data_IF_423075415939
#
_entry.id   IF_423075415939
#
_cell.length_a   1.000
_cell.length_b   1.000
_cell.length_c   1.000
_cell.angle_alpha   90.00
_cell.angle_beta   90.00
_cell.angle_gamma   90.00
#
_symmetry.space_group_name_H-M   'P 1'
#
loop_
_entity.id
_entity.type
_entity.pdbx_description
1 polymer ?
#
# COMPACT_ATOMS: atom_id res chain seq x y z
N UNK A 1 64.10 -27.30 -6.51
CA UNK A 1 62.88 -27.37 -5.65
C UNK A 1 61.60 -26.33 -6.09
N UNK A 2 60.95 -27.86 -6.40
CA UNK A 2 59.61 -27.95 -6.93
C UNK A 2 58.41 -27.65 -6.69
N UNK A 3 57.56 -26.46 -6.66
CA UNK A 3 56.69 -26.40 -6.35
C UNK A 3 55.48 -26.84 -7.04
N UNK A 4 54.48 -27.87 -6.05
CA UNK A 4 53.15 -28.54 -6.76
C UNK A 4 52.15 -27.87 -6.94
N UNK A 5 51.56 -26.98 -8.00
CA UNK A 5 49.85 -26.80 -7.78
C UNK A 5 49.23 -28.11 -7.97
N UNK A 6 48.79 -28.23 -6.91
CA UNK A 6 47.38 -29.35 -6.60
C UNK A 6 46.28 -28.53 -7.23
N UNK A 7 45.66 -28.59 -8.06
CA UNK A 7 44.27 -28.31 -7.98
C UNK A 7 43.46 -28.79 -7.30
N UNK A 8 42.42 -27.92 -7.14
CA UNK A 8 41.45 -28.19 -5.73
C UNK A 8 39.80 -27.86 -7.34
N UNK A 9 39.63 -28.74 -7.96
CA UNK A 9 38.43 -28.52 -9.22
C UNK A 9 37.41 -29.59 -8.33
N UNK A 10 37.02 -29.06 -7.59
CA UNK A 10 35.44 -29.94 -6.79
C UNK A 10 35.03 -28.94 -6.27
N UNK A 11 33.53 -29.15 -6.00
CA UNK A 11 32.24 -28.32 -5.55
C UNK A 11 31.96 -26.65 -6.28
N UNK A 12 31.68 -26.93 -7.99
CA UNK A 12 30.92 -25.73 -8.40
C UNK A 12 29.58 -26.23 -9.05
N UNK A 13 29.29 -27.51 -8.47
CA UNK A 13 28.02 -28.31 -8.99
C UNK A 13 26.78 -28.47 -8.45
N UNK A 14 27.01 -27.83 -6.96
CA UNK A 14 25.13 -28.00 -6.44
C UNK A 14 24.86 -26.64 -6.14
N UNK A 15 25.09 -25.10 -7.01
CA UNK A 15 24.90 -24.23 -6.46
C UNK A 15 23.88 -24.11 -8.01
N UNK A 16 23.20 -24.99 -9.12
CA UNK A 16 22.71 -24.80 -9.75
C UNK A 16 21.26 -25.32 -9.72
N UNK A 17 21.36 -26.43 -9.01
CA UNK A 17 19.91 -27.05 -8.96
C UNK A 17 19.01 -26.27 -7.37
N UNK A 18 19.32 -25.70 -6.59
CA UNK A 18 18.56 -24.61 -5.93
C UNK A 18 17.73 -23.73 -6.90
N UNK A 19 18.12 -23.16 -8.05
CA UNK A 19 17.36 -22.27 -8.79
C UNK A 19 16.07 -23.39 -9.80
N UNK A 20 16.19 -24.06 -9.83
CA UNK A 20 15.06 -24.61 -10.82
C UNK A 20 13.69 -25.12 -10.01
N UNK A 21 13.48 -25.26 -8.60
CA UNK A 21 12.93 -25.66 -7.97
C UNK A 21 11.75 -24.22 -7.14
N UNK A 22 12.63 -22.75 -7.85
CA UNK A 22 11.62 -21.75 -7.83
C UNK A 22 11.22 -22.02 -8.59
N UNK A 23 10.01 -22.51 -8.35
CA UNK A 23 8.48 -22.57 -9.29
C UNK A 23 7.88 -21.47 -9.78
N UNK A 24 7.86 -21.09 -10.69
CA UNK A 24 7.25 -19.56 -11.50
C UNK A 24 6.18 -19.28 -10.49
N UNK A 25 6.67 -18.57 -9.51
CA UNK A 25 5.56 -18.22 -8.52
C UNK A 25 4.85 -17.59 -9.42
N UNK A 26 3.22 -18.12 -9.64
CA UNK A 26 2.19 -16.93 -10.31
C UNK A 26 2.06 -15.75 -9.57
N UNK A 27 1.91 -14.95 -10.09
CA UNK A 27 1.78 -13.28 -9.72
C UNK A 27 0.58 -13.27 -8.87
N UNK A 28 0.30 -13.32 -7.82
CA UNK A 28 -1.71 -13.97 -7.71
C UNK A 28 -2.32 -12.37 -7.87
N UNK A 29 -3.55 -12.91 -8.45
CA UNK A 29 -4.36 -11.99 -9.08
C UNK A 29 -5.23 -11.00 -7.97
N UNK A 30 -5.93 -10.23 -8.71
CA UNK A 30 -5.89 -9.12 -7.50
C UNK A 30 -7.43 -10.06 -7.34
N UNK A 31 -8.58 -9.57 -6.09
CA UNK A 31 -9.11 -10.20 -5.67
C UNK A 31 -10.55 -9.31 -6.38
N UNK A 32 -11.40 -10.27 -6.37
CA UNK A 32 -12.82 -10.06 -6.58
C UNK A 32 -13.58 -9.21 -5.79
N UNK A 33 -13.17 -9.45 -4.11
CA UNK A 33 -13.97 -9.07 -3.44
C UNK A 33 -13.05 -8.26 -2.56
N UNK A 34 -12.88 -7.21 -1.81
CA UNK A 34 -12.01 -6.49 -0.71
C UNK A 34 -12.95 -6.75 0.60
N UNK A 35 -12.77 -6.80 1.88
CA UNK A 35 -13.44 -5.91 2.79
C UNK A 35 -12.68 -5.02 3.06
N UNK A 36 -13.56 -3.81 2.89
CA UNK A 36 -13.05 -2.10 3.34
C UNK A 36 -13.28 -1.90 4.19
N UNK A 37 -12.72 -1.51 5.15
CA UNK A 37 -13.10 -0.86 6.52
C UNK A 37 -13.61 0.38 6.63
N UNK A 38 -14.62 0.42 6.78
CA UNK A 38 -15.51 1.93 6.93
C UNK A 38 -15.05 2.65 8.60
N UNK A 39 -14.72 1.85 9.20
CA UNK A 39 -14.17 2.66 10.51
C UNK A 39 -13.42 1.33 11.28
N UNK A 40 -12.34 2.09 12.21
CA UNK A 40 -11.49 1.08 13.07
C UNK A 40 -12.09 -0.42 12.85
N UNK A 41 -13.56 -0.66 13.19
CA UNK A 41 -14.20 -1.87 13.72
C UNK A 41 -15.12 -2.95 12.55
N UNK A 42 -15.52 -1.79 11.68
CA UNK A 42 -16.09 -2.43 10.67
C UNK A 42 -15.91 -2.10 9.08
N UNK A 43 -16.10 -2.94 8.63
CA UNK A 43 -16.00 -3.62 7.34
C UNK A 43 -16.56 -3.98 6.30
N UNK A 44 -17.11 -3.68 4.99
CA UNK A 44 -18.25 -3.95 3.95
C UNK A 44 -17.37 -4.54 2.63
N UNK A 45 -17.78 -5.45 2.64
CA UNK A 45 -17.25 -6.13 1.03
C UNK A 45 -17.29 -5.11 -0.04
N UNK A 46 -16.26 -5.05 -0.65
CA UNK A 46 -16.33 -3.94 -2.02
C UNK A 46 -15.85 -4.53 -3.49
N UNK A 47 -16.37 -4.25 -4.60
CA UNK A 47 -15.78 -5.01 -5.82
C UNK A 47 -14.95 -4.21 -6.18
N UNK A 48 -13.71 -4.82 -6.77
CA UNK A 48 -12.94 -3.77 -7.75
C UNK A 48 -13.60 -2.47 -8.88
N UNK A 49 -13.08 -1.29 -8.80
CA UNK A 49 -13.42 -0.19 -9.77
C UNK A 49 -14.51 0.02 -8.83
N UNK A 50 -14.95 0.03 -7.90
CA UNK A 50 -16.13 0.88 -6.48
C UNK A 50 -15.52 1.84 -6.23
N UNK A 51 -16.71 3.01 -5.82
CA UNK A 51 -15.68 3.57 -4.35
C UNK A 51 -16.84 4.60 -3.75
N UNK A 52 -16.81 5.83 -2.93
CA UNK A 52 -17.56 6.17 -2.34
C UNK A 52 -18.16 7.03 -3.47
N UNK A 53 -19.64 7.09 -3.33
CA UNK A 53 -20.61 7.71 -4.20
C UNK A 53 -20.54 9.24 -3.64
N UNK A 54 -20.23 9.73 -3.05
CA UNK A 54 -19.89 11.22 -2.58
C UNK A 54 -18.70 11.47 -2.88
N UNK A 55 -17.63 10.85 -3.72
CA UNK A 55 -16.55 10.98 -3.97
C UNK A 55 -16.17 11.27 -5.27
N UNK A 56 -17.11 10.39 -6.04
CA UNK A 56 -17.39 10.52 -6.96
C UNK A 56 -16.80 11.67 -8.60
N UNK A 57 -16.56 11.66 -9.49
CA UNK A 57 -15.49 13.07 -10.38
C UNK A 57 -15.29 14.29 -9.70
N UNK A 58 -14.52 13.92 -8.60
CA UNK A 58 -13.83 14.57 -7.62
C UNK A 58 -12.17 14.45 -7.71
N UNK A 59 -11.45 15.87 -6.52
CA UNK A 59 -10.06 15.57 -6.48
C UNK A 59 -9.75 16.10 -5.07
N UNK A 60 -9.06 15.42 -4.46
CA UNK A 60 -8.66 15.74 -3.05
C UNK A 60 -7.63 15.67 -1.97
N UNK A 61 -6.94 17.19 -1.74
CA UNK A 61 -6.04 16.72 -0.85
C UNK A 61 -6.27 16.23 0.57
N UNK A 62 -5.04 15.35 0.57
CA UNK A 62 -5.47 14.47 1.70
C UNK A 62 -4.40 15.47 2.69
N UNK A 63 -4.11 15.72 4.10
CA UNK A 63 -3.44 15.93 5.19
C UNK A 63 -2.93 15.72 6.25
N UNK A 64 -1.84 15.76 6.52
CA UNK A 64 -1.87 14.53 7.84
C UNK A 64 -2.34 15.40 9.05
N UNK A 65 -2.99 14.78 9.84
CA UNK A 65 -3.39 15.43 10.92
C UNK A 65 -2.47 14.57 12.28
N UNK A 66 -2.63 16.00 12.99
CA UNK A 66 -1.90 15.08 14.54
C UNK A 66 -2.98 13.99 15.27
N UNK A 67 -1.62 13.05 15.40
CA UNK A 67 -1.93 11.80 16.37
C UNK A 67 -2.89 12.37 17.45
N UNK A 68 -3.97 11.80 18.07
CA UNK A 68 -4.95 11.86 19.22
C UNK A 68 -3.88 11.46 20.26
N UNK A 69 -4.03 13.35 21.31
CA UNK A 69 -3.12 12.78 22.45
C UNK A 69 -3.65 12.13 23.35
N UNK A 70 -2.87 11.09 23.22
CA UNK A 70 -3.03 9.86 24.16
C UNK A 70 -3.02 10.54 25.92
N UNK A 71 -4.26 10.10 26.43
CA UNK A 71 -3.93 10.72 27.91
C UNK A 71 -2.61 10.09 28.17
N UNK A 72 -2.00 10.88 29.31
CA UNK A 72 -0.62 10.15 29.75
C UNK A 72 -0.80 8.53 30.70
N UNK A 73 -1.83 8.31 30.96
CA UNK A 73 -2.41 7.31 31.64
C UNK A 73 -2.74 5.95 30.49
N UNK A 74 -2.17 6.15 29.11
CA UNK A 74 -2.23 5.12 28.28
C UNK A 74 -0.83 5.57 26.86
N UNK A 75 -0.14 5.74 27.95
CA UNK A 75 1.13 5.70 27.46
C UNK A 75 2.07 4.49 27.58
N UNK A 76 1.45 3.99 28.51
CA UNK A 76 2.54 2.63 29.02
C UNK A 76 2.58 1.73 28.50
N UNK A 77 1.27 1.19 27.12
CA UNK A 77 1.33 -0.12 25.91
C UNK A 77 0.87 0.76 24.79
N UNK A 78 0.79 1.21 23.94
CA UNK A 78 0.73 0.98 22.45
C UNK A 78 1.62 1.31 21.76
N UNK A 79 1.59 -0.56 21.76
CA UNK A 79 1.84 -0.99 20.45
C UNK A 79 1.19 -0.23 18.94
N UNK A 80 2.14 0.03 17.91
CA UNK A 80 1.09 0.88 17.14
C UNK A 80 -0.34 -0.07 16.77
N UNK A 81 -1.41 0.58 17.05
CA UNK A 81 -2.52 -0.17 16.61
C UNK A 81 -2.58 -0.92 15.50
N UNK A 82 -2.81 -1.94 15.41
CA UNK A 82 -2.66 -3.45 13.86
C UNK A 82 -3.91 -2.55 13.26
N UNK A 83 -3.23 -1.71 12.43
CA UNK A 83 -4.71 -1.43 11.48
C UNK A 83 -5.51 -2.42 11.02
N UNK A 84 -6.93 -2.24 10.13
CA UNK A 84 -7.99 -3.07 10.02
C UNK A 84 -7.39 -4.71 8.94
N UNK A 85 -6.37 -4.08 8.60
CA UNK A 85 -5.26 -4.72 7.35
C UNK A 85 -4.01 -5.53 8.20
N UNK A 86 -4.08 -5.78 9.36
CA UNK A 86 -3.13 -6.31 10.17
C UNK A 86 -2.21 -5.68 10.41
N UNK A 87 -1.22 -5.53 11.41
CA UNK A 87 0.10 -4.89 11.74
C UNK A 87 1.25 -5.75 12.57
N UNK A 88 2.11 -6.78 12.07
CA UNK A 88 3.78 -7.04 12.91
C UNK A 88 4.28 -6.78 12.32
N UNK A 89 5.47 -5.76 13.30
CA UNK A 89 6.44 -5.11 12.93
C UNK A 89 5.98 -4.03 12.87
N UNK A 90 5.80 -3.47 14.27
CA UNK A 90 5.61 -1.68 14.70
C UNK A 90 7.05 -1.54 14.93
N UNK A 91 6.65 -0.69 13.44
CA UNK A 91 8.22 0.61 13.03
C UNK A 91 7.85 1.36 11.80
N UNK A 92 7.88 2.74 11.79
CA UNK A 92 7.64 3.68 10.85
C UNK A 92 8.97 3.32 9.63
N UNK A 93 8.59 2.39 8.75
CA UNK A 93 9.10 2.23 7.65
C UNK A 93 9.32 3.07 6.40
N UNK A 94 8.38 3.68 6.21
CA UNK A 94 8.16 4.42 5.70
C UNK A 94 8.33 6.14 6.29
N UNK A 95 8.86 7.04 5.68
CA UNK A 95 8.52 8.62 6.32
C UNK A 95 7.23 9.24 6.63
N UNK A 96 6.76 9.27 7.57
CA UNK A 96 5.51 9.70 8.42
C UNK A 96 5.52 11.66 8.10
N UNK A 97 4.96 11.84 6.94
CA UNK A 97 4.78 13.22 6.53
C UNK A 97 4.08 13.82 8.03
N UNK A 98 4.84 15.65 7.67
CA UNK A 98 4.94 15.96 8.97
C UNK A 98 3.30 16.59 9.28
N UNK A 99 2.99 17.11 10.45
CA UNK A 99 1.38 17.40 10.36
C UNK A 99 1.04 18.53 9.76
N UNK A 100 -0.09 18.91 9.24
CA UNK A 100 -0.31 19.72 8.11
C UNK A 100 0.42 19.59 6.72
N UNK A 101 1.19 18.81 6.52
CA UNK A 101 1.71 18.26 5.55
C UNK A 101 0.85 17.62 4.42
N UNK A 102 1.14 18.14 3.08
CA UNK A 102 -0.14 16.95 2.10
C UNK A 102 0.68 15.91 1.84
N UNK A 103 -0.17 14.59 2.43
CA UNK A 103 0.53 13.48 2.11
C UNK A 103 0.84 13.38 0.15
N UNK A 104 -0.08 13.08 -0.11
CA UNK A 104 -0.95 13.50 -1.57
C UNK A 104 -2.13 13.59 -2.21
N UNK A 105 -2.68 14.40 -3.28
CA UNK A 105 -3.74 14.61 -3.95
C UNK A 105 -4.53 13.28 -4.86
N UNK A 106 -5.71 12.99 -4.30
CA UNK A 106 -6.23 11.78 -4.95
C UNK A 106 -7.29 12.24 -5.96
N UNK A 107 -7.42 11.24 -7.16
CA UNK A 107 -8.49 11.70 -8.31
C UNK A 107 -9.40 10.63 -8.21
N UNK A 108 -11.09 10.99 -7.97
CA UNK A 108 -11.93 9.76 -7.61
C UNK A 108 -12.26 10.00 -9.27
N UNK A 109 -12.61 8.52 -9.80
CA UNK A 109 -13.87 8.41 -11.56
C UNK A 109 -15.07 8.57 -10.95
N UNK A 110 -15.40 8.16 -11.61
CA UNK A 110 -17.22 8.63 -12.17
C UNK A 110 -18.25 7.52 -10.39
N UNK A 111 -17.32 6.54 -10.34
CA UNK A 111 -17.82 5.62 -9.74
C UNK A 111 -17.56 5.82 -8.23
N UNK A 112 -16.83 6.82 -8.11
CA UNK A 112 -15.99 7.41 -6.49
C UNK A 112 -14.73 6.39 -6.35
N UNK A 113 -14.49 5.38 -7.65
CA UNK A 113 -13.13 4.72 -7.44
C UNK A 113 -11.89 6.00 -7.32
N UNK A 114 -11.34 5.22 -6.58
CA UNK A 114 -9.18 5.92 -6.95
C UNK A 114 -9.20 5.39 -8.02
N UNK A 115 -8.87 6.66 -9.08
CA UNK A 115 -7.76 6.29 -10.20
C UNK A 115 -7.00 6.64 -10.94
N UNK A 116 -5.93 7.94 -9.35
CA UNK A 116 -5.03 8.43 -9.86
C UNK A 116 -4.60 8.58 -8.18
N UNK A 117 -2.99 8.40 -7.87
CA UNK A 117 -2.50 9.32 -6.60
C UNK A 117 -1.50 10.61 -7.42
N UNK A 118 -1.43 11.49 -7.29
CA UNK A 118 -0.55 12.75 -7.48
C UNK A 118 -0.20 13.10 -6.76
N UNK A 119 1.07 14.17 -6.88
CA UNK A 119 2.04 14.68 -5.54
C UNK A 119 2.78 13.34 -4.77
N UNK A 120 2.26 12.01 -5.06
CA UNK A 120 3.56 11.06 -4.28
C UNK A 120 4.43 11.52 -3.52
N UNK A 121 4.45 11.75 -2.49
CA UNK A 121 6.22 12.04 -1.87
C UNK A 121 6.30 11.36 -0.49
N UNK A 122 5.48 10.63 0.16
CA UNK A 122 5.87 9.85 0.98
C UNK A 122 5.99 8.61 0.92
N UNK A 123 4.64 7.85 0.15
CA UNK A 123 4.68 6.43 -0.21
C UNK A 123 5.64 5.81 -1.54
N UNK A 124 6.48 6.04 -1.16
CA UNK A 124 7.92 5.57 -2.05
C UNK A 124 8.22 5.89 -3.15
N UNK A 125 8.41 6.90 -3.39
CA UNK A 125 8.66 8.07 -4.61
C UNK A 125 9.09 7.57 -5.64
N UNK A 126 10.53 7.19 -5.41
CA UNK A 126 11.69 6.75 -6.08
C UNK A 126 11.12 5.39 -6.85
N UNK A 127 10.12 4.81 -6.19
CA UNK A 127 9.81 3.21 -6.64
C UNK A 127 8.44 3.78 -7.89
N UNK A 128 6.94 4.72 -7.52
CA UNK A 128 6.07 4.57 -8.19
C UNK A 128 6.31 6.14 -8.73
N UNK A 129 6.77 6.97 -8.36
CA UNK A 129 7.04 8.32 -8.58
C UNK A 129 5.96 9.13 -8.20
N UNK A 130 5.73 10.56 -8.71
CA UNK A 130 4.73 11.78 -8.13
C UNK A 130 3.38 11.35 -8.47
N UNK A 131 3.22 10.65 -9.75
CA UNK A 131 1.88 10.34 -9.89
C UNK A 131 1.98 8.98 -10.49
N UNK A 132 0.47 8.33 -9.61
CA UNK A 132 0.61 6.94 -9.88
C UNK A 132 -0.86 6.35 -10.14
N UNK A 133 -0.67 6.05 -11.34
CA UNK A 133 -2.16 5.73 -11.81
C UNK A 133 -2.78 4.17 -10.68
N UNK A 134 -3.92 3.95 -10.75
CA UNK A 134 -4.53 3.41 -9.98
C UNK A 134 -5.98 2.21 -10.78
N UNK A 135 -5.61 1.50 -10.67
CA UNK A 135 -6.39 0.23 -12.01
C UNK A 135 -5.96 -0.01 -13.26
N UNK A 136 -6.18 -1.47 -13.19
CA UNK A 136 -5.97 -1.58 -15.13
C UNK A 136 -4.81 -2.41 -15.04
N UNK A 137 -4.15 -2.53 -16.04
CA UNK A 137 -2.98 -3.65 -16.53
C UNK A 137 -1.81 -3.05 -15.54
N UNK A 138 -0.96 -3.78 -15.81
CA UNK A 138 0.00 -4.13 -15.24
C UNK A 138 0.93 -2.39 -16.13
N UNK A 139 1.80 -1.35 -15.07
CA UNK A 139 2.17 -0.56 -15.39
C UNK A 139 4.00 -0.60 -14.82
N UNK A 140 5.17 0.12 -15.52
CA UNK A 140 6.28 0.04 -15.17
C UNK A 140 6.24 1.05 -14.09
N UNK A 141 6.69 1.04 -13.26
CA UNK A 141 7.67 1.53 -11.57
C UNK A 141 8.62 2.36 -12.31
N UNK A 142 9.09 3.38 -12.04
CA UNK A 142 10.60 4.14 -11.95
C UNK A 142 11.88 2.97 -11.86
N UNK A 143 11.48 2.19 -10.60
CA UNK A 143 12.43 1.55 -10.71
C UNK A 143 12.99 0.22 -11.62
N UNK A 144 13.63 0.21 -12.67
CA UNK A 144 13.90 -0.71 -13.57
C UNK A 144 13.45 -1.93 -13.59
N UNK A 145 12.94 -2.75 -14.09
CA UNK A 145 12.13 -3.77 -14.35
C UNK A 145 11.40 -4.18 -13.51
N UNK A 146 10.49 -2.99 -12.76
CA UNK A 146 9.76 -3.14 -11.82
C UNK A 146 8.57 -2.50 -12.36
N UNK A 147 7.20 -3.90 -12.15
CA UNK A 147 5.88 -3.44 -12.80
C UNK A 147 4.86 -3.37 -11.30
N UNK A 148 4.30 -2.83 -11.28
CA UNK A 148 2.81 -2.88 -11.12
C UNK A 148 1.39 -2.89 -11.23
N UNK A 149 0.38 -3.47 -10.38
CA UNK A 149 -0.90 -3.79 -11.48
C UNK A 149 -1.63 -3.65 -9.75
N UNK A 150 -2.70 -2.22 -9.54
CA UNK A 150 -3.56 -2.25 -8.95
C UNK A 150 -5.29 -2.39 -9.54
N UNK A 151 -5.92 -2.35 -7.86
CA UNK A 151 -7.44 -1.91 -8.48
C UNK A 151 -7.81 -1.29 -7.12
N UNK A 152 -8.76 0.05 -7.16
CA UNK A 152 -9.58 0.19 -6.24
C UNK A 152 -10.75 -0.48 -5.66
N UNK A 153 -10.76 -0.37 -4.36
CA UNK A 153 -11.89 -0.94 -3.44
C UNK A 153 -12.84 0.59 -2.63
N UNK A 154 -14.13 0.62 -2.84
CA UNK A 154 -14.40 1.42 -1.93
C UNK A 154 -16.37 1.81 -2.10
N UNK A 155 -16.61 1.76 -0.90
CA UNK A 155 -17.92 1.44 -0.25
C UNK A 155 -18.20 2.80 0.28
N UNK A 156 -19.59 3.31 0.62
CA UNK A 156 -19.85 4.30 1.38
C UNK A 156 -21.17 3.78 2.10
N UNK A 157 -21.33 3.74 3.34
CA UNK A 157 -22.36 3.60 4.43
C UNK A 157 -22.88 4.52 5.19
N UNK A 158 -24.14 5.48 4.53
CA UNK A 158 -24.35 6.31 5.13
C UNK A 158 -23.35 7.50 4.95
N UNK A 159 -22.65 8.40 6.23
CA UNK A 159 -21.77 9.53 6.45
C UNK A 159 -20.30 8.93 6.18
N UNK A 160 -20.30 7.54 6.48
CA UNK A 160 -19.25 6.96 6.65
C UNK A 160 -18.84 6.58 4.93
N UNK A 161 -17.38 6.61 4.78
CA UNK A 161 -16.79 5.86 3.88
C UNK A 161 -15.72 4.82 3.86
N UNK A 162 -15.23 4.04 3.27
CA UNK A 162 -14.38 2.96 2.97
C UNK A 162 -13.11 3.27 1.94
N UNK A 163 -11.98 3.00 1.58
CA UNK A 163 -10.97 2.89 0.43
C UNK A 163 -10.14 1.88 0.61
N UNK A 164 -9.74 1.31 -0.23
CA UNK A 164 -8.36 0.55 -0.30
C UNK A 164 -8.31 0.39 -1.61
N UNK A 165 -7.06 0.68 -2.31
CA UNK A 165 -6.05 0.35 -3.15
C UNK A 165 -5.07 -0.72 -3.16
N UNK A 166 -5.44 -2.26 -3.85
CA UNK A 166 -4.37 -3.41 -3.15
C UNK A 166 -3.56 -3.23 -4.70
N UNK A 167 -2.10 -3.22 -4.42
CA UNK A 167 -1.19 -3.33 -5.50
C UNK A 167 -0.52 -3.98 -5.48
N UNK A 168 -0.70 -5.19 -6.53
CA UNK A 168 0.66 -6.54 -6.40
C UNK A 168 1.99 -5.51 -7.43
N UNK A 169 2.92 -6.16 -7.05
CA UNK A 169 4.34 -5.75 -7.61
C UNK A 169 5.28 -7.08 -8.26
N UNK A 170 5.60 -6.73 -8.99
CA UNK A 170 6.67 -7.64 -9.70
C UNK A 170 7.84 -7.04 -10.35
N UNK A 171 9.03 -8.05 -9.89
CA UNK A 171 10.58 -7.52 -10.92
C UNK A 171 10.36 -9.03 -12.09
N UNK A 172 10.54 -7.84 -13.16
CA UNK A 172 10.36 -9.17 -14.43
C UNK A 172 9.10 -10.17 -14.34
N UNK A 173 8.73 -11.37 -13.91
CA UNK A 173 7.97 -12.29 -13.85
C UNK A 173 7.66 -12.86 -12.08
N UNK A 174 8.27 -12.21 -11.53
CA UNK A 174 8.59 -12.67 -10.58
C UNK A 174 7.92 -11.89 -9.05
N UNK A 175 6.96 -12.29 -8.65
CA UNK A 175 6.02 -11.55 -7.79
C UNK A 175 7.41 -11.41 -6.27
N UNK A 176 7.53 -9.90 -6.18
CA UNK A 176 7.71 -8.89 -4.91
C UNK A 176 6.93 -9.02 -3.78
N UNK A 177 5.98 -8.68 -4.27
CA UNK A 177 4.95 -8.49 -2.71
C UNK A 177 3.69 -7.74 -3.28
N UNK A 178 2.74 -7.37 -1.94
CA UNK A 178 1.80 -6.60 -2.17
C UNK A 178 1.71 -5.38 -0.89
N UNK A 179 0.97 -4.49 -1.90
CA UNK A 179 0.96 -3.28 -1.21
C UNK A 179 -0.96 -3.07 -1.15
N UNK A 180 -1.28 -2.41 0.33
CA UNK A 180 -2.45 -2.20 0.02
C UNK A 180 -2.98 -0.78 1.03
N UNK A 181 -2.72 0.15 -0.04
CA UNK A 181 -3.41 1.60 0.48
C UNK A 181 -4.64 1.60 1.20
N UNK A 182 -5.14 2.29 2.01
CA UNK A 182 -6.00 2.31 2.65
C UNK A 182 -6.31 3.66 3.07
N UNK A 183 -8.04 4.19 3.21
CA UNK A 183 -9.37 5.14 3.61
C UNK A 183 -10.04 4.53 4.67
N UNK A 184 -10.31 5.23 5.93
CA UNK A 184 -11.91 5.60 6.02
C UNK A 184 -12.23 6.79 7.24
N UNK A 185 -13.39 7.11 7.06
CA UNK A 185 -13.64 8.28 8.11
C UNK A 185 -15.18 8.83 7.28
N UNK A 186 -15.39 9.86 7.36
CA UNK A 186 -16.60 10.38 7.31
C UNK A 186 -15.99 11.81 6.26
N UNK A 187 -17.21 12.09 5.02
CA UNK A 187 -17.30 13.25 4.63
C UNK A 187 -18.47 14.23 5.03
N UNK A 188 -18.37 15.25 5.83
CA UNK A 188 -19.36 16.57 6.09
C UNK A 188 -18.67 17.45 5.66
N UNK A 189 -19.82 17.77 4.93
CA UNK A 189 -19.58 19.64 4.51
C UNK A 189 -18.16 20.07 3.79
N UNK A 190 -18.27 19.54 2.95
CA UNK A 190 -16.58 18.99 1.59
C UNK A 190 -15.70 18.96 2.35
N UNK A 191 -15.34 17.75 3.47
CA UNK A 191 -14.38 18.08 4.21
C UNK A 191 -14.32 15.97 4.71
N UNK A 192 -13.15 15.64 4.23
CA UNK A 192 -12.54 14.48 4.52
C UNK A 192 -12.27 14.64 6.12
N UNK A 193 -12.62 13.96 7.48
CA UNK A 193 -11.84 13.37 8.10
C UNK A 193 -11.97 11.83 8.70
N UNK A 194 -10.40 11.54 8.85
CA UNK A 194 -10.71 9.78 9.04
C UNK A 194 -9.21 9.13 8.96
N UNK A 195 -8.83 8.33 8.65
CA UNK A 195 -8.07 7.39 8.70
C UNK A 195 -7.52 7.35 8.43
N UNK A 196 -5.95 7.30 7.52
CA UNK A 196 -5.30 6.84 6.46
C UNK A 196 -3.78 5.90 6.63
N UNK A 197 -3.92 5.04 5.93
CA UNK A 197 -3.11 3.91 6.18
C UNK A 197 -2.36 2.47 5.14
N UNK A 198 -1.66 1.90 5.36
CA UNK A 198 -0.81 1.44 4.34
C UNK A 198 -0.40 -0.11 5.06
N UNK A 199 0.03 -1.36 4.03
CA UNK A 199 0.18 -1.92 4.98
C UNK A 199 1.13 -2.68 2.98
N UNK A 200 2.34 -3.08 3.49
CA UNK A 200 3.06 -3.73 2.37
C UNK A 200 3.75 -5.10 3.22
N UNK A 201 3.27 -5.99 2.19
CA UNK A 201 3.56 -7.52 2.79
C UNK A 201 4.60 -8.14 1.30
N UNK A 202 5.16 -8.83 2.09
CA UNK A 202 6.26 -9.74 1.24
C UNK A 202 5.93 -10.77 1.08
N UNK A 203 4.82 -11.02 2.03
CA UNK A 203 4.35 -13.07 1.74
C UNK A 203 3.96 -13.38 0.66
N UNK A 204 4.52 -14.53 0.21
CA UNK A 204 4.58 -15.23 -0.79
C UNK A 204 5.26 -14.52 -2.03
N UNK A 205 6.14 -13.37 -2.21
CA UNK A 205 6.89 -12.91 -2.86
C UNK A 205 8.36 -13.77 -2.96
N UNK A 206 9.22 -13.09 -3.91
CA UNK A 206 10.51 -13.50 -3.66
C UNK A 206 11.49 -13.22 -2.24
N UNK A 207 10.84 -12.29 -2.00
CA UNK A 207 11.65 -11.87 -0.76
C UNK A 207 10.70 -11.73 0.90
N UNK A 208 10.51 -12.78 1.02
CA UNK A 208 9.31 -13.14 2.13
C UNK A 208 10.02 -13.08 3.49
N UNK A 209 11.20 -13.01 3.82
CA UNK A 209 11.82 -12.45 4.41
C UNK A 209 12.17 -11.09 5.16
N UNK A 210 11.64 -10.44 4.27
CA UNK A 210 11.19 -9.00 4.64
C UNK A 210 9.46 -8.83 5.47
N UNK A 211 9.08 -9.45 5.49
CA UNK A 211 7.77 -10.17 6.48
C UNK A 211 6.73 -9.25 6.15
N UNK A 212 5.73 -8.21 6.84
CA UNK A 212 4.93 -7.28 6.96
C UNK A 212 5.25 -6.25 7.55
N UNK A 213 5.22 -4.72 6.79
CA UNK A 213 5.00 -3.27 7.01
C UNK A 213 4.10 -2.65 6.91
N UNK A 214 3.64 -2.07 8.30
CA UNK A 214 2.14 -1.52 8.23
C UNK A 214 2.41 0.29 8.84
N UNK A 215 1.44 0.67 8.58
CA UNK A 215 1.16 2.06 9.02
C UNK A 215 -0.15 2.92 9.36
N UNK A 216 -0.50 3.23 10.24
CA UNK A 216 -1.61 4.40 10.07
C UNK A 216 -1.47 5.65 10.75
N UNK A 217 -2.21 6.62 10.44
CA UNK A 217 -2.81 7.75 11.15
C UNK A 217 -3.64 8.55 10.66
N UNK A 218 -3.83 9.50 11.70
CA UNK A 218 -5.40 10.60 11.15
C UNK A 218 -4.84 11.54 10.07
N UNK A 219 -5.97 11.96 9.03
CA UNK A 219 -5.87 12.45 8.14
C UNK A 219 -6.89 13.54 7.94
N UNK A 220 -7.22 14.67 7.08
CA UNK A 220 -8.19 15.23 6.74
C UNK A 220 -7.82 15.46 5.17
N UNK A 221 -8.81 15.37 4.58
CA UNK A 221 -9.38 15.62 2.96
C UNK A 221 -9.93 17.45 2.71
N UNK A 222 -9.72 18.11 1.78
CA UNK A 222 -10.25 19.31 1.09
C UNK A 222 -10.33 19.06 -0.37
N UNK A 223 -11.36 19.60 -0.82
CA UNK A 223 -11.12 19.68 -2.20
C UNK A 223 -10.06 20.27 -3.01
N UNK A 224 -9.51 19.37 -3.90
CA UNK A 224 -8.38 19.88 -4.64
C UNK A 224 -8.11 20.84 -5.16
N UNK A 225 -7.34 22.03 -5.43
CA UNK A 225 -8.06 22.97 -6.48
C UNK A 225 -7.65 22.50 -7.65
N UNK A 226 -9.01 23.11 -9.04
CA UNK A 226 -8.78 22.59 -10.31
C UNK A 226 -6.97 22.76 -11.22
#
# INVERSE_FOLDING_TARGET
MTMRLRAACFCLTAACFFAAAAGCGTIPALPDLLDVATSATDRVAAAPGTGPASLADSAWSILRKADPLLSAASAAVVSPSSGPYGGLLGGAALERPAVGDRVFVVRFGPNGEMVEVDENRFFLPEIYGGRVPVGGQWTGALLPGVAFQSASYGVQVGDRFGLAVVVNVRGGDLFLGRATLYAWGTVVNDRIDGTFGYLIDFTGGVVPFLGTVADQYPIEAVPAAP
#
